data_IF_937006355743
#
_entry.id   IF_937006355743
#
_cell.length_a   1.000
_cell.length_b   1.000
_cell.length_c   1.000
_cell.angle_alpha   90.00
_cell.angle_beta   90.00
_cell.angle_gamma   90.00
#
_symmetry.space_group_name_H-M   'P 1'
#
loop_
_entity.id
_entity.type
_entity.pdbx_description
1 polymer ?
#
# COMPACT_ATOMS: atom_id res chain seq x y z
N UNK A 1 13.46 -2.42 17.02
CA UNK A 1 13.58 -1.00 17.34
C UNK A 1 14.92 -1.00 17.80
N UNK A 2 16.46 -0.40 17.25
CA UNK A 2 17.37 0.03 17.69
C UNK A 2 17.68 -0.10 18.84
N UNK A 3 18.62 -0.58 19.39
CA UNK A 3 19.35 0.05 20.51
C UNK A 3 20.85 0.65 20.39
N UNK A 4 21.56 1.10 21.30
CA UNK A 4 22.63 2.13 20.90
C UNK A 4 23.87 1.32 20.90
N UNK A 5 24.21 1.27 19.80
CA UNK A 5 25.00 0.61 19.30
C UNK A 5 25.32 -0.70 18.30
N UNK A 6 23.71 -0.40 17.96
CA UNK A 6 23.48 -1.90 16.55
C UNK A 6 23.12 -0.72 15.55
N UNK A 7 23.74 -1.91 14.39
CA UNK A 7 23.52 -1.06 13.41
C UNK A 7 23.07 -2.39 12.49
N UNK A 8 21.91 -1.93 11.27
CA UNK A 8 21.44 -2.76 10.47
C UNK A 8 22.49 -3.15 9.12
N UNK A 9 22.78 -4.23 9.00
CA UNK A 9 23.63 -4.93 8.16
C UNK A 9 23.42 -5.70 7.31
N UNK A 10 22.28 -6.18 6.84
CA UNK A 10 21.07 -6.58 5.91
C UNK A 10 19.82 -6.47 5.86
N UNK A 11 19.05 -6.52 5.62
CA UNK A 11 17.76 -6.82 4.87
C UNK A 11 17.41 -7.99 4.30
N UNK A 12 16.59 -8.88 5.05
CA UNK A 12 16.34 -10.18 4.43
C UNK A 12 14.68 -10.28 3.60
N UNK A 13 14.76 -10.35 2.67
CA UNK A 13 13.31 -10.28 1.90
C UNK A 13 13.06 -11.79 1.53
N UNK A 14 11.43 -11.92 1.42
CA UNK A 14 11.53 -13.23 1.79
C UNK A 14 11.11 -13.52 -0.06
N UNK A 15 11.24 -14.59 -0.49
CA UNK A 15 11.09 -14.88 -1.78
C UNK A 15 9.62 -15.19 -1.99
N UNK A 16 8.53 -14.16 -3.06
CA UNK A 16 6.70 -15.12 -2.81
C UNK A 16 6.98 -16.74 -3.24
N UNK A 17 5.83 -17.15 -2.75
CA UNK A 17 5.59 -18.42 -3.04
C UNK A 17 4.66 -18.74 -4.14
N UNK A 18 4.31 -17.86 -4.56
CA UNK A 18 3.38 -17.69 -5.96
C UNK A 18 3.92 -16.69 -7.10
N UNK A 19 3.25 -16.99 -8.02
CA UNK A 19 3.02 -15.79 -8.87
C UNK A 19 2.87 -14.77 -8.57
N UNK A 20 4.01 -13.48 -8.28
CA UNK A 20 3.97 -12.43 -7.58
C UNK A 20 3.87 -11.28 -8.98
N UNK A 21 3.11 -10.30 -8.73
CA UNK A 21 2.59 -9.25 -9.25
C UNK A 21 2.93 -7.76 -8.33
N UNK A 22 3.53 -6.59 -8.49
CA UNK A 22 3.37 -5.77 -7.64
C UNK A 22 3.49 -4.22 -8.70
N UNK A 23 3.25 -3.19 -7.94
CA UNK A 23 2.87 -1.93 -8.13
C UNK A 23 3.24 -0.86 -7.57
N UNK A 24 3.49 0.44 -7.75
CA UNK A 24 3.44 1.44 -6.58
C UNK A 24 3.53 2.91 -7.22
N UNK A 25 2.49 3.49 -6.53
CA UNK A 25 1.70 4.28 -7.09
C UNK A 25 2.22 5.96 -5.92
N UNK A 26 2.35 6.71 -6.52
CA UNK A 26 2.81 8.48 -5.59
C UNK A 26 1.79 9.78 -6.13
N UNK A 27 1.45 10.47 -5.21
CA UNK A 27 0.73 11.32 -5.43
C UNK A 27 2.10 12.36 -4.69
N UNK A 28 2.04 13.50 -5.71
CA UNK A 28 2.91 14.63 -5.41
C UNK A 28 3.04 15.90 -5.93
N UNK A 29 2.96 17.33 -6.00
CA UNK A 29 2.40 18.59 -6.89
C UNK A 29 3.45 18.27 -7.84
N UNK A 30 3.91 17.52 -8.40
CA UNK A 30 4.57 17.88 -9.40
C UNK A 30 5.27 16.09 -9.71
N UNK A 31 5.35 15.82 -11.05
CA UNK A 31 5.92 14.44 -10.93
C UNK A 31 7.05 13.65 -10.79
N UNK A 32 7.89 14.86 -10.52
CA UNK A 32 9.85 14.39 -10.00
C UNK A 32 9.99 15.36 -8.42
N UNK A 33 10.59 15.03 -8.33
CA UNK A 33 11.63 15.86 -6.87
C UNK A 33 10.54 16.49 -6.21
N UNK A 34 10.03 15.36 -5.68
CA UNK A 34 8.65 16.55 -4.88
C UNK A 34 8.91 15.39 -3.56
N UNK A 35 8.36 16.04 -2.28
CA UNK A 35 7.88 15.29 -1.31
C UNK A 35 7.10 14.56 -1.71
N UNK A 36 6.13 12.86 -1.19
CA UNK A 36 4.65 12.75 -1.30
C UNK A 36 3.74 13.03 -0.53
N UNK A 37 2.29 13.36 -1.22
CA UNK A 37 1.48 14.32 -0.64
C UNK A 37 0.83 12.62 0.18
N UNK A 38 0.63 11.38 -0.67
CA UNK A 38 0.64 10.11 -0.01
C UNK A 38 1.23 9.20 -1.24
N UNK A 39 1.54 8.17 -1.08
CA UNK A 39 1.85 6.70 -1.26
C UNK A 39 1.75 5.79 -1.61
N UNK A 40 1.22 4.37 -2.05
CA UNK A 40 0.93 3.31 -1.88
C UNK A 40 1.77 2.11 -3.14
N UNK A 41 2.15 1.17 -2.24
CA UNK A 41 2.49 -0.04 -2.72
C UNK A 41 1.81 -1.50 -2.45
N UNK A 42 1.89 -2.19 -3.65
CA UNK A 42 1.10 -3.79 -3.15
C UNK A 42 2.05 -4.68 -3.62
N UNK A 43 1.97 -6.14 -3.12
CA UNK A 43 2.65 -6.64 -3.57
C UNK A 43 1.54 -7.69 -3.97
N UNK A 44 0.85 -8.52 -5.01
CA UNK A 44 -0.17 -9.48 -4.57
C UNK A 44 0.53 -10.93 -5.39
N UNK A 45 0.38 -12.03 -4.24
CA UNK A 45 0.74 -13.48 -4.75
C UNK A 45 -0.59 -14.13 -5.57
N UNK A 46 -0.49 -14.64 -6.59
CA UNK A 46 -1.58 -15.53 -7.19
C UNK A 46 -1.64 -16.89 -7.29
N UNK A 47 -2.37 -17.66 -7.57
CA UNK A 47 -2.65 -19.13 -8.32
C UNK A 47 -3.80 -19.34 -7.69
N UNK A 48 -4.15 -20.36 -9.65
CA UNK A 48 -4.89 -20.46 -9.85
C UNK A 48 -6.44 -19.48 -9.95
N UNK A 49 -6.08 -17.83 -10.37
CA UNK A 49 -6.64 -16.86 -10.33
C UNK A 49 -7.06 -16.15 -9.19
N UNK A 50 -6.56 -17.13 -8.00
CA UNK A 50 -7.15 -15.89 -6.92
C UNK A 50 -5.92 -15.25 -6.14
N UNK A 51 -6.33 -14.30 -5.35
CA UNK A 51 -5.02 -14.27 -4.36
C UNK A 51 -4.45 -14.85 -3.71
N UNK A 52 -3.35 -15.33 -3.14
CA UNK A 52 -2.91 -16.14 -2.33
C UNK A 52 -2.32 -15.23 -1.06
N UNK A 53 -2.13 -14.16 -1.23
CA UNK A 53 -1.48 -13.05 -0.40
C UNK A 53 -1.14 -12.26 -1.26
N UNK A 54 -1.50 -11.04 -0.06
CA UNK A 54 -1.47 -9.79 -0.26
C UNK A 54 -0.19 -9.15 0.83
N UNK A 55 0.48 -7.94 0.13
CA UNK A 55 0.84 -6.92 0.77
C UNK A 55 1.39 -5.48 0.74
N UNK A 56 0.19 -4.81 1.36
CA UNK A 56 -0.13 -3.13 1.14
C UNK A 56 0.26 -2.59 2.01
N UNK A 57 1.28 -1.24 1.52
CA UNK A 57 1.57 -0.28 2.00
C UNK A 57 1.67 0.68 1.95
N UNK A 58 1.21 2.20 2.54
CA UNK A 58 1.18 3.25 2.79
C UNK A 58 2.18 3.97 3.25
N UNK A 59 2.57 5.20 2.23
CA UNK A 59 3.58 6.03 2.80
C UNK A 59 3.09 7.66 2.77
N UNK A 60 4.18 8.46 3.31
CA UNK A 60 3.73 9.96 3.55
C UNK A 60 2.16 10.27 4.55
N UNK A 61 1.45 8.88 4.95
CA UNK A 61 0.23 9.29 5.57
C UNK A 61 0.37 8.79 6.86
N UNK A 62 1.22 8.75 7.49
CA UNK A 62 1.94 8.53 8.92
C UNK A 62 3.63 8.99 9.16
N UNK A 63 3.95 8.70 10.24
CA UNK A 63 5.30 8.64 10.69
C UNK A 63 6.55 8.23 9.75
N UNK A 64 5.73 6.57 9.43
CA UNK A 64 6.60 5.65 8.70
C UNK A 64 5.37 5.03 7.98
N UNK A 65 6.09 4.05 7.28
CA UNK A 65 4.98 3.85 6.05
C UNK A 65 4.40 2.85 7.13
N UNK A 66 3.19 2.40 6.56
CA UNK A 66 2.19 1.36 7.43
C UNK A 66 1.58 0.48 6.45
N UNK A 67 1.64 -1.14 7.00
CA UNK A 67 1.01 -1.91 6.51
C UNK A 67 -0.37 -1.55 6.60
N UNK A 68 -1.45 -2.29 5.93
CA UNK A 68 -2.98 -2.69 5.65
C UNK A 68 -3.14 -3.93 6.07
N UNK A 69 -3.41 -4.34 7.61
CA UNK A 69 -3.54 -6.05 7.48
C UNK A 69 -4.69 -6.06 7.17
N UNK A 70 -5.95 -5.57 7.49
CA UNK A 70 -7.40 -5.49 7.27
C UNK A 70 -7.49 -5.51 5.85
N UNK A 71 -7.27 -4.80 4.98
CA UNK A 71 -7.19 -4.90 3.71
C UNK A 71 -6.35 -6.09 2.97
N UNK A 72 -5.61 -6.56 3.56
CA UNK A 72 -4.75 -7.67 3.02
C UNK A 72 -5.44 -8.56 3.65
N UNK A 73 -6.28 -8.88 4.62
CA UNK A 73 -6.84 -10.21 4.55
C UNK A 73 -8.03 -10.09 3.67
N UNK A 74 -9.13 -8.91 3.48
CA UNK A 74 -10.17 -8.79 2.96
C UNK A 74 -9.62 -8.89 0.87
N UNK A 75 -8.46 -9.22 0.60
CA UNK A 75 -7.95 -9.21 -0.17
C UNK A 75 -7.91 -10.59 -0.23
N UNK A 76 -7.12 -11.46 0.48
CA UNK A 76 -6.83 -12.85 0.02
C UNK A 76 -8.07 -13.58 0.39
N UNK A 77 -8.06 -15.02 -0.80
CA UNK A 77 -8.94 -16.11 -1.85
C UNK A 77 -9.70 -15.31 -2.83
N UNK A 78 -9.88 -13.91 -2.33
CA UNK A 78 -10.47 -13.21 -3.21
C UNK A 78 -10.34 -13.86 -5.18
N UNK A 79 -10.68 -13.27 -6.23
CA UNK A 79 -10.77 -13.36 -7.36
C UNK A 79 -9.96 -12.35 -7.78
N UNK A 80 -8.61 -12.85 -8.83
CA UNK A 80 -7.93 -11.53 -9.40
C UNK A 80 -8.12 -11.36 -10.60
N UNK A 81 -9.13 -10.44 -10.14
CA UNK A 81 -10.07 -9.39 -11.64
C UNK A 81 -10.31 -8.33 -11.25
N UNK A 82 -10.81 -7.53 -11.77
CA UNK A 82 -11.47 -6.00 -11.71
C UNK A 82 -12.17 -5.81 -10.34
N UNK A 83 -13.15 -6.95 -10.09
CA UNK A 83 -13.54 -6.49 -8.78
C UNK A 83 -12.83 -6.75 -7.46
N UNK A 84 -11.40 -6.76 -7.26
CA UNK A 84 -10.48 -6.73 -6.51
C UNK A 84 -10.29 -5.66 -5.96
N UNK A 85 -11.18 -4.26 -6.51
CA UNK A 85 -10.85 -3.13 -6.22
C UNK A 85 -12.29 -2.82 -5.03
N UNK A 86 -13.48 -3.47 -5.01
CA UNK A 86 -14.24 -3.36 -4.41
C UNK A 86 -14.56 -3.81 -2.93
N UNK A 87 -12.99 -4.68 -3.04
CA UNK A 87 -12.82 -5.04 -1.39
C UNK A 87 -11.96 -3.89 -0.64
N UNK A 88 -12.01 -2.79 -1.16
CA UNK A 88 -11.43 -1.26 -0.40
C UNK A 88 -12.24 -0.82 0.35
N UNK A 89 -12.38 -1.18 1.79
CA UNK A 89 -12.84 -0.09 2.66
C UNK A 89 -12.16 1.04 3.23
N UNK A 90 -13.00 2.43 3.34
CA UNK A 90 -12.41 3.34 4.29
C UNK A 90 -12.18 2.75 5.54
N UNK A 91 -12.73 2.19 6.46
CA UNK A 91 -12.11 1.13 7.22
C UNK A 91 -10.39 0.98 7.23
N UNK A 92 -10.14 0.24 6.33
CA UNK A 92 -9.39 -0.11 6.43
C UNK A 92 -7.84 0.72 6.65
N UNK A 93 -8.26 2.11 6.44
CA UNK A 93 -7.05 2.96 6.75
C UNK A 93 -6.59 3.70 8.33
N UNK A 94 -7.85 2.47 9.17
CA UNK A 94 -7.49 2.98 10.57
C UNK A 94 -6.50 2.66 11.00
N UNK A 95 -5.09 2.33 10.47
CA UNK A 95 -4.03 2.20 10.99
C UNK A 95 -3.53 3.60 10.28
N UNK A 96 -3.92 4.42 9.55
CA UNK A 96 -2.74 5.68 8.89
C UNK A 96 -3.00 7.04 10.33
N UNK A 97 -2.17 7.78 10.30
CA UNK A 97 -2.66 8.78 11.11
C UNK A 97 -1.83 10.38 10.46
N UNK A 98 -2.38 10.51 9.22
CA UNK A 98 -1.77 11.39 7.95
C UNK A 98 -1.75 13.11 8.99
N UNK A 99 -1.13 13.95 9.04
CA UNK A 99 -0.47 15.45 8.92
C UNK A 99 -1.28 16.36 8.53
N UNK A 100 -2.00 17.38 9.26
CA UNK A 100 -2.24 18.38 7.82
C UNK A 100 -0.70 19.43 7.81
N UNK A 101 0.05 19.52 6.72
CA UNK A 101 0.67 20.55 5.90
C UNK A 101 0.12 21.02 5.05
N UNK A 102 1.29 22.28 4.58
CA UNK A 102 1.73 22.73 3.02
C UNK A 102 1.04 21.79 1.87
N UNK A 103 1.40 20.77 2.13
CA UNK A 103 1.35 20.10 0.86
C UNK A 103 -0.60 19.25 0.83
N UNK A 104 -1.21 19.40 1.94
CA UNK A 104 -2.64 19.02 1.69
C UNK A 104 -3.07 18.59 3.35
N UNK A 105 -4.74 18.48 3.05
CA UNK A 105 -5.10 18.20 4.63
C UNK A 105 -4.87 16.67 5.26
N UNK A 106 -4.88 16.36 6.21
CA UNK A 106 -5.62 14.87 6.54
C UNK A 106 -6.32 14.35 6.16
N UNK A 107 -7.72 14.71 5.68
CA UNK A 107 -8.81 14.28 5.23
C UNK A 107 -8.31 14.32 3.56
N UNK A 108 -7.34 14.80 3.30
CA UNK A 108 -7.33 15.09 1.75
C UNK A 108 -6.22 13.73 1.13
N UNK A 109 -5.19 14.03 2.15
CA UNK A 109 -4.66 12.60 2.38
C UNK A 109 -5.17 11.22 2.41
N UNK A 110 -6.27 10.95 3.05
CA UNK A 110 -7.22 9.99 3.27
C UNK A 110 -8.03 9.39 1.99
N UNK A 111 -8.33 10.48 1.27
CA UNK A 111 -9.04 10.38 0.60
C UNK A 111 -8.12 10.16 -1.11
N UNK A 112 -7.36 10.75 -1.03
CA UNK A 112 -5.94 10.66 -2.04
C UNK A 112 -5.75 8.83 -1.85
N UNK A 113 -5.46 8.55 -0.79
CA UNK A 113 -4.83 7.50 -0.44
C UNK A 113 -6.15 6.26 -0.88
N UNK A 114 -7.14 6.16 -0.89
CA UNK A 114 -8.11 5.69 -1.41
C UNK A 114 -8.41 5.32 -2.80
N UNK A 115 -7.87 6.59 -3.44
CA UNK A 115 -7.96 6.27 -5.03
C UNK A 115 -7.30 5.84 -5.39
N UNK A 116 -5.52 6.09 -4.50
CA UNK A 116 -4.15 5.20 -5.12
C UNK A 116 -4.52 3.85 -5.24
N UNK A 117 -5.24 3.39 -3.85
CA UNK A 117 -5.37 1.90 -3.43
C UNK A 117 -6.60 1.46 -4.49
N UNK A 118 -7.29 1.87 -5.26
CA UNK A 118 -8.12 1.44 -6.16
C UNK A 118 -7.21 1.26 -7.18
N UNK A 119 -6.63 2.42 -8.05
CA UNK A 119 -5.70 2.41 -9.00
C UNK A 119 -4.99 1.47 -9.52
N UNK A 120 -4.06 1.30 -7.97
CA UNK A 120 -2.94 0.37 -8.10
C UNK A 120 -3.42 -1.20 -8.08
N UNK A 121 -5.02 -1.50 -7.21
CA UNK A 121 -5.38 -3.02 -7.38
C UNK A 121 -5.93 -3.42 -8.98
N UNK A 122 -6.17 -1.87 -9.54
CA UNK A 122 -7.04 -2.14 -10.84
C UNK A 122 -5.69 -2.34 -11.79
N UNK A 123 -4.33 -2.13 -11.80
CA UNK A 123 -3.06 -1.70 -12.39
C UNK A 123 -2.19 -3.40 -12.25
N UNK A 124 -2.63 -3.92 -11.06
CA UNK A 124 -1.86 -5.31 -11.03
C UNK A 124 -3.13 -6.60 -11.79
N UNK A 125 -4.39 -5.81 -12.04
CA UNK A 125 -5.33 -7.23 -12.63
C UNK A 125 -5.58 -6.79 -14.15
N UNK A 126 -4.44 -6.04 -14.84
CA UNK A 126 -4.92 -5.80 -16.54
C UNK A 126 -3.67 -6.96 -16.79
#
# INVERSE_FOLDING_TARGET
MLQPGELVVALHVPRPQHEARSAFLKLGARRYLVISIAMASAVVESAGGKVQAARVAVGACSPVARRLPALETALAGATLDGTLVDRIDPAHLAPLSPINDVRGSAVYRRDAVLVLLKRLLQGLVA
#
